data_IF_250288549861
#
_entry.id   IF_250288549861
#
_cell.length_a   1.000
_cell.length_b   1.000
_cell.length_c   1.000
_cell.angle_alpha   90.00
_cell.angle_beta   90.00
_cell.angle_gamma   90.00
#
_symmetry.space_group_name_H-M   'P 1'
#
loop_
_entity.id
_entity.type
_entity.pdbx_description
1 polymer ?
#
# COMPACT_ATOMS: atom_id res chain seq x y z
N UNK A 1 23.41 -15.78 8.36
CA UNK A 1 23.55 -16.06 6.59
C UNK A 1 22.09 -15.87 6.61
N UNK A 2 20.95 -15.37 6.28
CA UNK A 2 19.74 -15.19 5.99
C UNK A 2 19.64 -15.62 4.93
N UNK A 3 19.42 -16.95 4.28
CA UNK A 3 19.58 -17.25 2.66
C UNK A 3 18.35 -16.47 2.09
N UNK A 4 18.71 -15.82 1.41
CA UNK A 4 17.63 -15.19 0.40
C UNK A 4 16.95 -16.10 -0.65
N UNK A 5 17.24 -17.44 -0.79
CA UNK A 5 16.94 -18.35 -1.12
C UNK A 5 15.47 -19.00 -0.81
N UNK A 6 14.41 -18.46 -1.77
CA UNK A 6 13.34 -19.15 -1.85
C UNK A 6 11.78 -18.57 -1.98
N UNK A 7 12.18 -17.85 -2.79
CA UNK A 7 10.69 -17.42 -3.84
C UNK A 7 10.69 -17.77 -5.37
N UNK A 8 11.12 -19.23 -5.17
CA UNK A 8 11.06 -19.46 -6.74
C UNK A 8 9.64 -20.49 -6.73
N UNK A 9 8.89 -20.25 -6.82
CA UNK A 9 7.84 -20.94 -7.03
C UNK A 9 7.70 -21.78 -7.86
N UNK A 10 8.17 -23.29 -7.93
CA UNK A 10 8.31 -24.70 -8.73
C UNK A 10 7.02 -24.35 -9.87
N UNK A 11 7.07 -23.69 -11.19
CA UNK A 11 5.78 -23.81 -12.02
C UNK A 11 6.81 -24.58 -12.93
N UNK A 12 5.87 -26.36 -13.25
CA UNK A 12 6.29 -27.06 -14.42
C UNK A 12 6.54 -26.15 -15.36
N UNK A 13 7.27 -26.36 -16.57
CA UNK A 13 6.86 -26.10 -18.07
C UNK A 13 5.75 -26.76 -18.52
N UNK A 14 4.81 -26.59 -19.09
CA UNK A 14 3.49 -26.93 -19.80
C UNK A 14 3.59 -26.28 -21.12
N UNK A 15 4.60 -27.27 -22.23
CA UNK A 15 4.35 -26.73 -23.36
C UNK A 15 3.15 -26.89 -23.82
N UNK A 16 2.85 -25.45 -24.87
CA UNK A 16 1.58 -25.53 -26.19
C UNK A 16 2.36 -24.22 -27.07
N UNK A 17 2.22 -24.44 -28.34
CA UNK A 17 2.88 -23.84 -29.22
C UNK A 17 2.03 -22.82 -29.41
N UNK A 18 2.64 -21.61 -29.97
CA UNK A 18 1.74 -20.41 -30.03
C UNK A 18 0.89 -20.44 -31.63
N UNK A 19 -0.30 -19.19 -31.39
CA UNK A 19 0.48 -18.29 -32.87
C UNK A 19 0.78 -16.98 -32.18
N UNK A 20 1.71 -16.27 -33.27
CA UNK A 20 2.27 -15.23 -33.29
C UNK A 20 1.25 -13.79 -33.85
N UNK A 21 0.54 -13.12 -32.86
CA UNK A 21 0.44 -11.42 -33.46
C UNK A 21 0.01 -10.77 -32.30
N UNK A 22 1.19 -10.04 -31.69
CA UNK A 22 0.83 -9.31 -30.64
C UNK A 22 1.36 -7.66 -31.67
N UNK A 23 0.22 -6.99 -31.33
CA UNK A 23 0.61 -5.79 -31.39
C UNK A 23 1.23 -4.95 -30.79
N UNK A 24 1.85 -4.07 -30.73
CA UNK A 24 2.07 -3.19 -29.34
C UNK A 24 1.34 -2.13 -28.95
N UNK A 25 1.52 -2.32 -27.24
CA UNK A 25 0.93 -1.22 -26.46
C UNK A 25 -0.52 -1.67 -26.14
N UNK A 26 -0.33 -2.19 -25.01
CA UNK A 26 -1.47 -2.22 -24.26
C UNK A 26 -1.59 -2.54 -22.27
N UNK A 27 -0.63 -3.08 -22.21
CA UNK A 27 -0.24 -4.09 -20.91
C UNK A 27 0.81 -3.70 -20.08
N UNK A 28 1.19 -2.51 -20.18
CA UNK A 28 2.37 -1.96 -18.99
C UNK A 28 1.12 -0.68 -18.36
N UNK A 29 0.25 -0.33 -18.23
CA UNK A 29 -0.75 0.68 -17.83
C UNK A 29 -1.30 -0.13 -16.49
N UNK A 30 -1.53 -1.27 -16.36
CA UNK A 30 -2.77 -1.43 -15.51
C UNK A 30 -1.88 -2.08 -13.82
N UNK A 31 -0.91 -2.93 -14.51
CA UNK A 31 -0.59 -3.03 -13.13
C UNK A 31 0.40 -2.05 -12.23
N UNK A 32 0.78 -0.98 -12.67
CA UNK A 32 1.57 0.29 -11.92
C UNK A 32 0.47 1.13 -10.95
N UNK A 33 -0.55 1.25 -11.92
CA UNK A 33 -1.82 1.46 -11.07
C UNK A 33 -2.26 0.86 -9.82
N UNK A 34 -2.47 -0.28 -9.95
CA UNK A 34 -3.51 -1.10 -9.30
C UNK A 34 -2.19 -0.88 -7.72
N UNK A 35 -0.60 -1.15 -8.62
CA UNK A 35 0.19 -1.05 -7.09
C UNK A 35 0.43 0.17 -6.48
N UNK A 36 0.05 1.43 -7.15
CA UNK A 36 -0.25 2.75 -6.31
C UNK A 36 -1.06 2.83 -5.24
N UNK A 37 -2.35 2.19 -5.52
CA UNK A 37 -3.37 2.12 -4.18
C UNK A 37 -3.05 1.24 -3.08
N UNK A 38 -1.53 0.63 -3.41
CA UNK A 38 -1.11 0.10 -1.98
C UNK A 38 -0.63 1.02 -0.92
N UNK A 39 0.14 2.30 -1.52
CA UNK A 39 0.48 3.09 -1.16
C UNK A 39 -0.43 4.56 -0.14
N UNK A 40 -1.73 4.44 -0.87
CA UNK A 40 -2.71 5.18 -0.42
C UNK A 40 -2.32 7.12 -0.34
N UNK A 41 -1.63 7.31 -1.78
CA UNK A 41 -0.95 8.59 -2.20
C UNK A 41 -2.05 9.30 -3.26
N UNK A 42 -3.07 8.42 -3.49
CA UNK A 42 -4.01 8.96 -4.73
C UNK A 42 -4.17 10.70 -4.68
N UNK A 43 -4.14 11.69 -5.25
CA UNK A 43 -4.60 12.77 -5.29
C UNK A 43 -6.17 12.64 -4.87
N UNK A 44 -6.88 14.12 -4.80
CA UNK A 44 -8.18 13.65 -4.52
C UNK A 44 -9.06 13.67 -6.09
N UNK A 45 -8.19 14.24 -6.84
CA UNK A 45 -8.92 14.18 -8.50
C UNK A 45 -9.02 12.41 -8.78
N UNK A 46 -7.77 11.90 -8.83
CA UNK A 46 -7.66 10.46 -8.94
C UNK A 46 -8.66 9.30 -7.75
N UNK A 47 -8.53 9.73 -6.46
CA UNK A 47 -9.51 8.86 -5.85
C UNK A 47 -10.92 9.19 -6.45
N UNK A 48 -11.20 10.80 -6.64
CA UNK A 48 -12.94 10.96 -7.03
C UNK A 48 -12.87 10.38 -8.12
N UNK A 49 -12.32 9.98 -9.11
CA UNK A 49 -12.25 8.86 -10.30
C UNK A 49 -12.20 7.70 -10.09
N UNK A 50 -12.22 6.90 -9.00
CA UNK A 50 -11.86 5.42 -9.08
C UNK A 50 -13.40 5.47 -8.32
N UNK A 51 -13.69 6.61 -7.61
CA UNK A 51 -14.92 6.30 -6.90
C UNK A 51 -16.53 6.15 -8.02
N UNK A 52 -16.81 5.37 -8.36
CA UNK A 52 -17.60 5.10 -8.99
C UNK A 52 -19.20 4.85 -7.82
N UNK A 53 -19.81 5.43 -7.67
CA UNK A 53 -21.17 5.34 -6.23
C UNK A 53 -22.27 4.27 -7.01
N UNK A 54 -22.18 3.01 -6.41
CA UNK A 54 -22.36 1.93 -6.65
C UNK A 54 -24.29 1.86 -6.09
N UNK A 55 -24.56 2.84 -5.40
CA UNK A 55 -25.91 2.73 -4.98
C UNK A 55 -26.27 4.28 -4.14
N UNK A 56 -27.29 4.44 -3.71
CA UNK A 56 -27.68 5.64 -3.08
C UNK A 56 -26.49 6.02 -1.99
N UNK A 57 -25.73 7.08 -2.11
CA UNK A 57 -24.84 7.39 -1.66
C UNK A 57 -25.41 7.87 0.19
N UNK A 58 -24.98 7.49 1.31
CA UNK A 58 -25.08 7.38 2.62
C UNK A 58 -24.67 9.13 3.22
N UNK A 59 -25.01 9.38 4.30
CA UNK A 59 -24.54 10.61 4.60
C UNK A 59 -22.65 10.54 5.26
N UNK A 60 -22.47 9.31 5.56
CA UNK A 60 -21.10 9.17 6.03
C UNK A 60 -20.44 8.16 4.81
N UNK A 61 -20.68 7.83 3.58
CA UNK A 61 -20.64 7.56 2.60
C UNK A 61 -19.12 8.06 1.77
N UNK A 62 -17.78 7.52 2.13
CA UNK A 62 -16.26 8.37 2.08
C UNK A 62 -16.34 8.92 0.45
N UNK A 63 -16.97 8.24 0.00
CA UNK A 63 -16.82 8.34 -1.68
C UNK A 63 -17.64 9.50 -2.28
N UNK A 64 -18.65 10.16 -1.45
CA UNK A 64 -19.69 11.07 -1.46
C UNK A 64 -18.81 12.38 -1.11
N UNK A 65 -18.15 12.18 0.17
CA UNK A 65 -17.35 13.15 0.92
C UNK A 65 -16.18 13.43 -0.20
N UNK A 66 -15.63 12.32 -0.39
CA UNK A 66 -14.37 12.59 -1.44
C UNK A 66 -15.40 13.38 -3.09
N UNK A 67 -15.92 13.42 -3.21
CA UNK A 67 -16.66 13.88 -4.42
C UNK A 67 -16.79 15.37 -4.23
N UNK A 68 -17.39 15.56 -3.34
CA UNK A 68 -17.71 17.07 -2.20
C UNK A 68 -16.94 17.61 -2.55
N UNK A 69 -15.76 17.06 -1.49
CA UNK A 69 -14.38 17.59 -1.42
C UNK A 69 -13.89 18.21 -2.95
N UNK A 70 -13.70 17.58 -3.85
CA UNK A 70 -13.13 17.93 -5.03
C UNK A 70 -14.02 19.21 -5.66
N UNK A 71 -15.40 18.63 -5.74
CA UNK A 71 -16.35 20.23 -6.13
C UNK A 71 -15.99 21.45 -5.58
N UNK A 72 -15.87 21.43 -4.50
CA UNK A 72 -15.46 22.42 -3.43
C UNK A 72 -14.10 22.93 -3.55
N UNK A 73 -13.27 22.31 -3.47
CA UNK A 73 -12.01 22.41 -4.00
C UNK A 73 -12.09 23.43 -5.77
N UNK A 74 -12.38 22.51 -6.51
CA UNK A 74 -12.47 23.18 -8.11
C UNK A 74 -13.55 24.45 -8.02
N UNK A 75 -14.30 24.65 -7.04
CA UNK A 75 -15.23 26.29 -6.92
C UNK A 75 -14.07 27.01 -5.98
N UNK A 76 -12.97 27.13 -5.41
CA UNK A 76 -12.35 27.54 -4.98
C UNK A 76 -12.69 27.82 -3.28
N UNK A 77 -13.64 26.85 -2.89
CA UNK A 77 -13.79 26.83 -1.51
C UNK A 77 -13.45 25.86 -0.60
N UNK A 78 -11.52 25.77 -0.31
CA UNK A 78 -10.78 25.18 0.58
C UNK A 78 -11.22 24.94 1.74
N UNK A 79 -12.32 25.70 2.21
CA UNK A 79 -12.80 25.44 4.05
C UNK A 79 -14.21 24.29 3.67
N UNK A 80 -14.63 24.31 2.78
CA UNK A 80 -15.39 23.23 2.78
C UNK A 80 -14.70 22.23 2.21
N UNK A 81 -14.05 22.07 1.73
CA UNK A 81 -13.21 21.07 1.50
C UNK A 81 -12.72 20.27 2.02
N UNK A 82 -12.06 20.90 3.07
CA UNK A 82 -10.83 20.61 3.94
C UNK A 82 -12.77 19.78 5.24
N UNK A 83 -13.57 20.69 5.57
CA UNK A 83 -14.44 19.84 6.72
C UNK A 83 -15.13 18.64 5.60
N UNK A 84 -15.26 18.32 4.58
CA UNK A 84 -16.00 17.17 3.83
C UNK A 84 -14.78 16.12 4.03
N UNK A 85 -13.65 16.62 4.00
CA UNK A 85 -11.87 15.16 4.19
C UNK A 85 -12.00 15.26 6.02
N UNK A 86 -12.07 16.24 6.56
CA UNK A 86 -12.63 15.88 8.01
C UNK A 86 -13.80 14.81 8.69
N UNK A 87 -14.71 15.02 7.79
CA UNK A 87 -15.69 13.95 8.29
C UNK A 87 -15.54 12.52 8.00
N UNK A 88 -14.54 12.63 6.61
CA UNK A 88 -14.27 11.12 6.46
C UNK A 88 -13.56 10.40 7.74
N UNK A 89 -12.45 11.91 8.07
CA UNK A 89 -11.46 10.58 9.24
C UNK A 89 -12.37 10.70 10.66
N UNK A 90 -14.04 11.01 10.81
CA UNK A 90 -14.69 10.76 11.69
C UNK A 90 -15.53 9.93 11.41
N UNK A 91 -15.25 9.03 10.36
CA UNK A 91 -16.12 7.79 10.26
C UNK A 91 -15.88 6.65 11.39
N UNK A 92 -16.22 6.27 11.96
CA UNK A 92 -15.78 4.89 13.38
C UNK A 92 -15.33 3.85 11.58
N UNK A 93 -14.21 3.06 12.77
CA UNK A 93 -14.17 1.98 11.67
C UNK A 93 -13.41 1.95 10.30
N UNK A 94 -13.09 3.17 9.86
CA UNK A 94 -12.59 3.82 8.32
C UNK A 94 -11.24 3.21 8.29
N UNK A 95 -11.66 2.42 6.84
CA UNK A 95 -10.43 1.70 6.29
C UNK A 95 -9.44 2.99 6.64
N UNK A 96 -8.08 2.35 6.80
CA UNK A 96 -7.14 3.11 7.11
C UNK A 96 -6.24 3.82 5.82
N UNK A 97 -6.46 2.96 4.47
CA UNK A 97 -6.21 3.66 3.19
C UNK A 97 -7.59 4.91 3.04
N UNK A 98 -8.30 4.84 3.07
CA UNK A 98 -9.24 5.91 3.26
C UNK A 98 -8.83 7.18 4.05
N UNK A 99 -8.82 6.63 5.13
CA UNK A 99 -7.89 7.52 5.74
C UNK A 99 -6.74 8.42 5.68
N UNK A 100 -5.90 7.82 5.11
CA UNK A 100 -5.02 8.38 4.30
C UNK A 100 -4.83 8.88 3.42
N UNK A 101 -6.15 8.88 2.20
CA UNK A 101 -6.06 9.60 1.30
C UNK A 101 -7.14 11.09 2.07
N UNK A 102 -7.90 10.45 2.63
CA UNK A 102 -8.18 12.49 3.44
C UNK A 102 -7.39 13.29 3.78
N UNK A 103 -6.16 12.40 4.65
CA UNK A 103 -5.06 12.65 5.01
C UNK A 103 -4.19 13.33 3.56
N UNK A 104 -4.01 12.61 2.50
CA UNK A 104 -3.31 13.37 1.92
C UNK A 104 -3.72 14.52 0.85
N UNK A 105 -4.85 14.45 0.42
CA UNK A 105 -5.53 15.28 0.09
C UNK A 105 -6.08 16.55 1.46
N UNK A 106 -6.12 16.39 2.80
CA UNK A 106 -6.02 17.49 3.47
C UNK A 106 -4.74 18.40 3.46
N UNK A 107 -3.45 17.36 3.60
CA UNK A 107 -2.36 17.92 3.13
C UNK A 107 -2.20 19.12 1.90
N UNK A 108 -2.31 18.58 0.73
CA UNK A 108 -2.33 18.90 -0.57
C UNK A 108 -3.36 20.73 -0.51
N UNK A 109 -4.03 20.45 0.43
CA UNK A 109 -4.98 21.95 0.74
C UNK A 109 -3.89 22.69 1.77
N UNK A 110 -3.06 22.17 2.21
CA UNK A 110 -2.54 22.88 3.26
C UNK A 110 -2.84 22.63 4.56
N UNK A 111 -3.40 21.96 5.09
CA UNK A 111 -3.94 21.03 6.46
C UNK A 111 -2.64 19.81 6.94
N UNK A 112 -2.22 20.55 8.26
CA UNK A 112 -1.06 19.64 8.68
C UNK A 112 -1.54 18.34 9.94
N UNK A 113 -1.47 17.57 9.99
CA UNK A 113 -1.52 16.48 11.03
C UNK A 113 -1.43 16.92 12.18
N UNK A 114 -2.15 16.71 13.38
CA UNK A 114 -1.31 17.01 14.73
C UNK A 114 -0.26 16.12 14.59
N UNK A 115 0.72 17.00 15.73
CA UNK A 115 2.09 16.05 16.08
C UNK A 115 2.42 14.79 16.18
N UNK A 116 0.95 14.68 17.33
CA UNK A 116 0.34 13.04 17.90
C UNK A 116 0.42 12.17 17.66
N UNK A 117 -0.55 12.56 16.19
CA UNK A 117 -0.70 11.92 15.08
C UNK A 117 0.15 11.55 14.03
N UNK A 118 0.50 12.67 13.71
CA UNK A 118 1.49 12.82 12.14
C UNK A 118 2.26 11.44 11.96
N UNK A 119 3.25 11.13 12.90
CA UNK A 119 3.81 9.81 12.53
C UNK A 119 3.25 8.56 12.96
N UNK A 120 2.28 8.63 13.77
CA UNK A 120 1.42 7.10 13.37
C UNK A 120 1.45 6.08 12.68
N UNK A 121 2.07 4.57 12.39
CA UNK A 121 1.64 3.83 11.42
C UNK A 121 0.39 3.85 11.18
N UNK A 122 -0.01 3.68 9.54
CA UNK A 122 -1.19 3.47 9.25
C UNK A 122 -1.17 2.02 8.11
N UNK A 123 0.08 1.56 7.41
CA UNK A 123 0.55 0.97 6.84
C UNK A 123 1.74 1.05 6.15
N UNK A 124 2.56 -0.53 6.49
CA UNK A 124 3.90 -0.34 5.37
C UNK A 124 3.44 -1.18 4.34
N UNK A 125 4.37 -0.71 3.41
CA UNK A 125 4.57 -1.55 1.81
C UNK A 125 5.77 -1.68 2.02
N UNK A 126 5.73 -3.26 1.31
CA UNK A 126 7.21 -3.57 1.35
C UNK A 126 7.36 -3.97 -0.42
N UNK A 127 8.49 -3.81 -1.13
CA UNK A 127 8.90 -4.22 -2.48
C UNK A 127 10.34 -4.20 -2.06
N UNK A 128 9.73 -5.86 -3.60
CA UNK A 128 11.41 -6.54 -3.46
C UNK A 128 11.46 -6.77 -4.69
N UNK A 129 12.43 -6.47 -5.91
CA UNK A 129 12.77 -6.73 -7.38
C UNK A 129 13.97 -8.06 -6.72
N UNK A 130 12.89 -9.00 -7.82
CA UNK A 130 14.00 -10.43 -7.52
C UNK A 130 13.79 -10.39 -9.58
N UNK A 131 13.99 -12.17 -9.64
CA UNK A 131 13.99 -12.37 -11.13
C UNK A 131 13.26 -12.21 -12.09
N UNK A 132 11.40 -12.33 -11.00
CA UNK A 132 10.28 -12.69 -11.97
C UNK A 132 9.84 -10.75 -12.01
N UNK A 133 10.37 -9.92 -11.64
CA UNK A 133 10.32 -8.40 -11.18
C UNK A 133 10.05 -7.78 -10.08
N UNK A 134 9.11 -7.20 -10.02
CA UNK A 134 9.06 -6.35 -8.19
C UNK A 134 7.64 -7.17 -7.20
N UNK A 135 7.99 -7.84 -6.25
CA UNK A 135 6.67 -7.92 -5.51
C UNK A 135 6.77 -7.22 -4.20
N UNK A 136 5.49 -6.86 -4.44
CA UNK A 136 4.64 -6.11 -3.41
C UNK A 136 3.64 -6.43 -2.78
N UNK A 137 3.88 -5.95 -1.06
CA UNK A 137 2.95 -6.56 0.00
C UNK A 137 3.20 -5.24 1.46
N UNK A 138 1.40 -5.17 1.18
CA UNK A 138 0.78 -4.09 1.99
C UNK A 138 0.29 -4.56 3.39
N UNK A 139 0.68 -4.32 4.43
CA UNK A 139 -0.54 -4.54 5.42
C UNK A 139 -0.87 -2.95 5.64
N UNK A 140 -2.13 -2.94 6.83
CA UNK A 140 -2.64 -2.04 7.30
C UNK A 140 -2.94 -1.93 8.84
N UNK A 141 -3.65 -1.14 9.38
CA UNK A 141 -3.84 -1.35 10.54
C UNK A 141 -5.05 -1.55 11.02
N UNK A 142 -5.95 -1.45 10.07
CA UNK A 142 -7.15 -2.64 10.17
C UNK A 142 -7.18 -3.90 9.93
N UNK A 143 -6.32 -4.57 9.77
CA UNK A 143 -6.26 -5.56 9.53
C UNK A 143 -6.00 -6.13 8.54
N UNK A 144 -5.99 -5.51 7.44
CA UNK A 144 -5.78 -5.55 5.62
C UNK A 144 -4.88 -5.75 5.31
N UNK A 145 -4.82 -6.74 4.25
CA UNK A 145 -3.86 -6.93 3.49
C UNK A 145 -3.68 -6.95 2.44
N UNK A 146 -2.44 -6.85 1.10
CA UNK A 146 -2.52 -6.64 -0.55
C UNK A 146 -1.44 -7.74 -1.01
N UNK A 147 -1.30 -8.12 -1.67
CA UNK A 147 -0.04 -8.88 -2.34
C UNK A 147 -0.05 -8.59 -3.85
N UNK A 148 0.93 -8.05 -4.60
CA UNK A 148 1.14 -7.90 -5.98
C UNK A 148 2.45 -8.68 -6.12
N UNK A 149 2.03 -9.71 -6.92
CA UNK A 149 3.81 -10.85 -7.16
C UNK A 149 3.69 -10.00 -8.84
N UNK A 150 4.64 -10.38 -9.36
CA UNK A 150 4.89 -10.35 -10.68
C UNK A 150 3.98 -10.81 -11.62
N UNK A 151 3.48 -10.62 -13.06
CA UNK A 151 2.81 -11.44 -13.66
C UNK A 151 1.06 -11.04 -13.29
N UNK A 152 0.63 -10.23 -13.07
CA UNK A 152 -1.02 -9.77 -12.19
C UNK A 152 -1.21 -11.04 -11.47
N UNK A 153 -0.35 -11.57 -10.35
CA UNK A 153 -0.90 -12.12 -9.59
C UNK A 153 -0.78 -11.37 -8.41
N UNK A 154 -2.44 -11.02 -7.62
CA UNK A 154 -3.08 -10.15 -6.65
C UNK A 154 -3.59 -11.45 -5.75
N UNK A 155 -3.59 -10.79 -4.40
CA UNK A 155 -3.59 -11.06 -2.93
C UNK A 155 -4.76 -10.15 -2.60
N UNK A 156 -5.60 -10.39 -1.70
CA UNK A 156 -6.67 -9.18 -1.26
C UNK A 156 -7.11 -9.71 -0.10
N UNK A 157 -6.72 -9.30 1.29
CA UNK A 157 -7.33 -9.76 2.42
C UNK A 157 -8.31 -8.71 2.90
N UNK A 158 -9.18 -8.61 3.04
CA UNK A 158 -9.91 -7.94 3.48
C UNK A 158 -11.14 -8.61 5.01
N UNK A 159 -10.96 -9.72 5.22
CA UNK A 159 -11.36 -10.69 6.33
C UNK A 159 -10.82 -10.76 7.41
N UNK A 160 -10.55 -9.14 8.40
CA UNK A 160 -10.09 -8.98 9.44
C UNK A 160 -10.80 -9.43 10.65
N UNK A 161 -9.75 -10.21 11.28
CA UNK A 161 -10.11 -11.24 12.70
C UNK A 161 -10.42 -12.42 12.56
N UNK A 162 -10.74 -12.76 11.27
CA UNK A 162 -10.88 -14.30 10.61
C UNK A 162 -10.05 -14.88 10.34
N UNK A 163 -8.60 -14.58 10.82
CA UNK A 163 -7.27 -15.67 10.49
C UNK A 163 -6.57 -15.32 11.99
N UNK A 164 -6.53 -15.95 12.73
CA UNK A 164 -5.32 -15.35 13.23
C UNK A 164 -4.35 -15.23 13.47
N UNK A 165 -3.57 -15.92 12.67
CA UNK A 165 -2.17 -16.47 11.90
C UNK A 165 -1.72 -14.66 11.00
N UNK A 166 -2.80 -14.39 10.40
CA UNK A 166 -2.95 -13.51 9.44
C UNK A 166 -2.68 -12.06 10.05
N UNK A 167 -3.78 -12.00 10.81
CA UNK A 167 -3.70 -10.83 11.97
C UNK A 167 -2.58 -10.46 12.88
N UNK A 168 -1.64 -11.89 13.44
CA UNK A 168 -0.52 -11.67 13.80
C UNK A 168 0.59 -11.04 12.86
N UNK A 169 0.87 -11.44 11.69
CA UNK A 169 1.53 -11.31 10.75
C UNK A 169 1.54 -9.73 10.51
N UNK A 170 0.28 -9.30 9.94
CA UNK A 170 -0.05 -7.88 9.98
C UNK A 170 0.55 -6.91 10.92
N UNK A 171 0.06 -7.40 12.31
CA UNK A 171 0.61 -6.81 13.60
C UNK A 171 2.50 -6.87 13.52
N UNK A 172 2.55 -7.80 13.25
CA UNK A 172 4.27 -8.36 13.63
C UNK A 172 5.67 -7.47 12.42
N UNK A 173 4.81 -7.22 11.75
CA UNK A 173 4.78 -6.80 10.34
C UNK A 173 5.12 -4.92 10.54
N UNK A 174 3.53 -4.84 11.40
CA UNK A 174 3.79 -3.13 11.52
C UNK A 174 4.70 -2.67 12.58
N UNK A 175 5.02 -3.78 13.43
CA UNK A 175 5.95 -3.47 14.51
C UNK A 175 7.20 -3.50 14.66
N UNK A 176 7.47 -4.64 13.80
CA UNK A 176 8.87 -4.31 12.86
C UNK A 176 9.25 -2.83 12.04
N UNK A 177 8.02 -2.05 11.73
CA UNK A 177 8.79 -0.68 11.07
C UNK A 177 8.69 0.16 12.07
N UNK A 178 8.28 0.40 13.23
CA UNK A 178 8.46 1.45 13.68
C UNK A 178 9.54 2.17 14.24
N UNK A 179 10.76 1.42 14.38
CA UNK A 179 12.03 1.99 14.55
C UNK A 179 12.82 2.54 13.39
N UNK A 180 11.63 2.19 12.32
CA UNK A 180 12.65 3.21 11.37
C UNK A 180 11.59 4.54 10.98
N UNK A 181 10.98 4.74 11.71
CA UNK A 181 9.55 6.09 11.11
C UNK A 181 10.79 7.35 11.16
N UNK A 182 11.63 7.17 12.48
CA UNK A 182 12.37 8.73 12.85
C UNK A 182 13.63 8.78 11.81
N UNK A 183 14.35 7.54 11.24
CA UNK A 183 15.28 7.72 10.50
C UNK A 183 14.93 8.13 8.81
N UNK A 184 13.59 7.49 8.52
CA UNK A 184 13.41 7.80 7.01
C UNK A 184 12.86 8.98 6.83
N UNK A 185 13.05 9.53 5.13
CA UNK A 185 12.81 10.77 4.81
C UNK A 185 11.56 10.53 4.67
N UNK A 186 10.49 11.78 5.02
CA UNK A 186 9.19 12.19 4.83
C UNK A 186 8.96 12.54 3.15
N UNK A 187 7.86 12.02 2.62
CA UNK A 187 7.42 12.09 1.34
C UNK A 187 5.76 12.22 1.03
N UNK A 188 5.43 13.37 0.39
CA UNK A 188 3.88 13.45 0.03
C UNK A 188 3.37 11.64 -0.83
N UNK A 189 4.60 11.90 -1.44
CA UNK A 189 4.23 10.76 -2.54
C UNK A 189 5.21 9.21 -2.51
N UNK A 190 4.84 7.91 -3.04
CA UNK A 190 5.62 7.05 -2.82
C UNK A 190 6.47 7.21 -3.67
N UNK A 191 7.90 6.53 -2.89
CA UNK A 191 9.46 7.09 -4.25
C UNK A 191 8.65 6.36 -6.05
N UNK A 192 9.09 6.72 -6.71
CA UNK A 192 8.84 6.02 -8.22
C UNK A 192 10.60 6.55 -9.12
N UNK A 193 11.42 5.47 -9.23
CA UNK A 193 10.67 4.65 -9.81
C UNK A 193 10.97 3.14 -8.82
N UNK A 194 9.99 1.93 -9.62
CA UNK A 194 10.39 0.99 -8.53
C UNK A 194 12.02 0.67 -8.34
N UNK A 195 12.34 -0.09 -6.90
CA UNK A 195 13.35 -0.07 -5.97
C UNK A 195 14.45 -0.89 -7.09
N UNK A 196 15.30 -0.91 -7.19
CA UNK A 196 16.68 -1.35 -8.21
C UNK A 196 16.42 -2.89 -8.08
N UNK A 197 17.25 -3.43 -8.94
CA UNK A 197 17.31 -4.70 -8.34
C UNK A 197 18.03 -5.20 -7.52
N UNK A 198 17.92 -6.52 -7.15
CA UNK A 198 18.33 -7.25 -5.66
C UNK A 198 17.74 -6.01 -4.47
N UNK A 199 17.05 -4.51 -4.36
CA UNK A 199 17.14 -3.90 -3.59
C UNK A 199 15.44 -4.19 -2.80
N UNK A 200 15.71 -3.98 -1.75
CA UNK A 200 14.29 -3.92 -0.84
C UNK A 200 13.87 -2.52 -0.37
N UNK A 201 13.03 -2.41 -0.59
CA UNK A 201 12.16 -0.81 0.02
C UNK A 201 11.00 -1.45 0.59
N UNK A 202 10.87 -0.36 2.04
CA UNK A 202 9.82 0.17 2.97
C UNK A 202 9.19 1.24 2.98
N UNK A 203 8.27 1.22 2.78
CA UNK A 203 7.38 2.53 2.50
C UNK A 203 6.73 2.63 3.97
N UNK A 204 6.55 3.22 4.81
CA UNK A 204 5.88 3.44 5.77
C UNK A 204 4.86 4.54 6.15
N UNK A 205 3.00 3.90 5.62
CA UNK A 205 2.42 4.85 5.61
C UNK A 205 2.15 6.02 7.05
N UNK A 206 1.93 7.04 6.95
CA UNK A 206 1.45 7.94 7.83
C UNK A 206 0.67 9.21 8.16
N UNK A 207 -0.06 9.82 8.49
CA UNK A 207 -0.71 10.71 8.13
C UNK A 207 -0.10 11.85 7.81
N UNK A 208 1.05 12.04 8.08
CA UNK A 208 1.89 13.30 7.98
C UNK A 208 2.57 13.00 6.28
N UNK A 209 2.85 11.68 6.13
CA UNK A 209 2.93 11.45 4.72
C UNK A 209 3.49 9.81 4.20
N UNK A 210 4.82 9.37 3.64
CA UNK A 210 5.44 8.45 3.73
C UNK A 210 6.31 8.30 3.66
N UNK A 211 7.35 7.68 4.76
CA UNK A 211 8.63 7.37 4.81
C UNK A 211 9.23 6.24 4.21
N UNK A 212 10.13 6.36 3.54
CA UNK A 212 10.86 5.38 2.79
C UNK A 212 12.15 4.99 3.14
N UNK A 213 12.06 3.64 3.32
CA UNK A 213 13.95 3.29 3.71
C UNK A 213 14.15 2.24 2.13
N UNK A 214 15.49 2.35 1.48
CA UNK A 214 15.51 1.02 0.29
C UNK A 214 17.33 0.59 0.50
N UNK A 215 17.52 -0.20 0.75
CA UNK A 215 18.42 -1.06 0.66
C UNK A 215 19.08 -2.21 0.38
N UNK A 216 20.08 -2.50 -0.40
CA UNK A 216 20.62 -3.26 -0.90
C UNK A 216 20.49 -4.62 -0.41
N UNK A 217 19.96 -5.69 -1.11
CA UNK A 217 19.70 -6.93 -0.26
C UNK A 217 20.94 -7.80 0.44
N UNK A 218 21.71 -7.55 -0.08
CA UNK A 218 22.83 -8.63 -0.13
C UNK A 218 23.61 -7.85 1.46
N UNK A 219 23.22 -6.33 1.87
CA UNK A 219 23.64 -5.64 2.96
C UNK A 219 22.48 -5.78 4.44
N UNK A 220 21.37 -6.32 4.04
CA UNK A 220 20.51 -6.78 5.14
C UNK A 220 21.32 -8.27 5.84
N UNK A 221 22.10 -7.65 6.97
CA UNK A 221 22.22 -8.93 7.78
C UNK A 221 21.30 -8.76 8.98
N UNK A 222 21.69 -9.91 10.06
CA UNK A 222 20.32 -10.03 10.67
C UNK A 222 20.57 -8.92 11.93
N UNK A 223 21.47 -7.93 12.18
CA UNK A 223 21.16 -7.03 13.02
C UNK A 223 21.25 -5.41 12.16
N UNK A 224 20.71 -5.71 10.82
CA UNK A 224 20.09 -4.54 10.22
C UNK A 224 18.68 -4.43 10.79
N UNK A 225 18.10 -2.41 10.92
CA UNK A 225 17.19 -2.32 11.65
C UNK A 225 15.99 -2.76 10.31
N UNK A 226 16.12 -3.11 9.16
CA UNK A 226 14.83 -3.64 8.09
C UNK A 226 14.68 -4.85 7.91
N UNK A 227 15.99 -5.57 8.65
CA UNK A 227 15.81 -7.37 8.48
C UNK A 227 14.91 -8.05 8.89
N UNK A 228 14.03 -7.21 10.44
CA UNK A 228 12.73 -7.53 11.07
C UNK A 228 11.68 -7.77 9.96
N UNK A 229 11.76 -6.30 9.27
CA UNK A 229 10.68 -5.67 8.37
C UNK A 229 10.59 -7.11 7.14
N UNK A 230 12.14 -7.45 6.60
CA UNK A 230 11.65 -8.37 5.62
C UNK A 230 11.60 -9.87 6.36
N UNK A 231 11.88 -10.13 7.23
CA UNK A 231 11.50 -11.37 7.71
C UNK A 231 9.92 -11.52 7.84
N UNK A 232 9.36 -10.46 8.58
CA UNK A 232 7.82 -10.47 8.64
C UNK A 232 6.86 -10.40 7.50
N UNK A 233 7.34 -9.28 6.54
CA UNK A 233 7.41 -9.65 5.24
C UNK A 233 6.86 -10.14 4.84
N UNK A 234 7.67 -11.45 4.71
CA UNK A 234 8.07 -13.01 4.15
C UNK A 234 7.01 -13.98 4.67
N UNK A 235 7.05 -13.84 6.13
CA UNK A 235 5.66 -14.95 7.05
C UNK A 235 4.28 -14.37 6.79
N UNK A 236 4.31 -12.87 6.30
CA UNK A 236 2.66 -12.53 5.96
C UNK A 236 2.19 -13.15 4.86
N UNK A 237 3.45 -12.99 3.59
CA UNK A 237 3.20 -13.61 2.23
C UNK A 237 2.64 -15.19 2.26
N UNK A 238 3.52 -15.70 2.79
CA UNK A 238 3.10 -17.35 3.18
C UNK A 238 2.10 -17.58 3.66
N UNK A 239 1.54 -16.58 4.69
CA UNK A 239 0.82 -17.04 5.04
C UNK A 239 -0.99 -16.53 4.59
N UNK A 240 -0.80 -15.36 3.35
CA UNK A 240 -1.43 -15.38 2.59
C UNK A 240 -1.64 -16.05 1.41
N UNK A 241 -0.72 -16.87 0.66
CA UNK A 241 -0.56 -17.59 0.03
C UNK A 241 -0.88 -18.81 0.47
N UNK A 242 -0.81 -19.38 1.86
CA UNK A 242 -1.67 -20.48 2.19
C UNK A 242 -2.80 -20.54 2.02
N UNK A 243 -3.45 -19.41 2.71
CA UNK A 243 -5.04 -19.27 2.53
C UNK A 243 -5.70 -19.25 1.29
N UNK A 244 -4.65 -18.44 0.08
CA UNK A 244 -5.66 -18.23 -1.41
C UNK A 244 -5.96 -19.37 -2.28
N UNK A 245 -4.74 -20.58 -1.61
CA UNK A 245 -5.06 -22.39 -2.01
C UNK A 245 -6.60 -22.85 -1.44
N UNK A 246 -7.13 -22.73 -0.18
CA UNK A 246 -8.03 -23.39 -0.12
C UNK A 246 -9.11 -22.94 -0.52
#
# INVERSE_FOLDING_TARGET
MIVLACLACNSKPGTNSAPANAGPGASASSSGEFKALFFADQTLQQISEMAKPTGPAGPNDPWSLFASALAASRQGNADQAKNDLKKILDIPDGESRVQLWAWRALRDLGETPPADIADQIQGVVCELHNQAGVGTIAAYVDGRARWHGGQDKMIVWDATGTDAAIDRNIYDLLKAAEPLVNGAPLSNEHKTPEPAAEHFRVSILTFGGIRTVEVFGPEIVEDHPVAPVLENSVKLLDALNKKSQK
#
